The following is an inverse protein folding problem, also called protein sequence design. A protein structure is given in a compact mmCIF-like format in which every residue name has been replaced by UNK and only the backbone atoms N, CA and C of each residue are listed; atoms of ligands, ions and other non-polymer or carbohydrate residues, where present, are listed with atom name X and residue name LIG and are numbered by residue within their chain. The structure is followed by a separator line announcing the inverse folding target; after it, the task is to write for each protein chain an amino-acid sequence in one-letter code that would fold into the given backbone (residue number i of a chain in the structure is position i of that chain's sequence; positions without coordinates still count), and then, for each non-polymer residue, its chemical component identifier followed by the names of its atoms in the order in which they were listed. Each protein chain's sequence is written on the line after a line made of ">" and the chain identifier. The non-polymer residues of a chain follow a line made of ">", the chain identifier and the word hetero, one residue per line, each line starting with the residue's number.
data_IF_860502567826
#
_entry.id   IF_860502567826
#
_cell.length_a   1.000
_cell.length_b   1.000
_cell.length_c   1.000
_cell.angle_alpha   90.00
_cell.angle_beta   90.00
_cell.angle_gamma   90.00
#
_symmetry.space_group_name_H-M   'P 1'
#
loop_
_entity.id
_entity.type
_entity.pdbx_description
1 polymer ?
#
# COMPACT_ATOMS: atom_id res chain seq x y z
N UNK A 1 6.62 9.87 -1.19
CA UNK A 1 6.24 10.18 -2.17
C UNK A 1 5.66 9.46 -3.29
N UNK A 2 4.12 9.01 -3.24
CA UNK A 2 3.02 8.65 -4.15
C UNK A 2 3.48 8.41 -5.61
N UNK A 3 4.61 7.87 -6.43
CA UNK A 3 4.55 8.37 -7.22
C UNK A 3 3.26 8.19 -8.53
N UNK A 4 2.72 8.91 -8.91
CA UNK A 4 1.62 9.08 -9.99
C UNK A 4 1.75 7.80 -10.52
N UNK A 5 0.72 7.24 -11.24
CA UNK A 5 1.08 5.86 -12.13
C UNK A 5 1.39 6.07 -13.66
N UNK A 6 1.78 7.45 -13.73
CA UNK A 6 1.66 8.33 -15.11
C UNK A 6 3.09 8.18 -15.49
N UNK A 7 4.23 7.74 -14.35
CA UNK A 7 5.69 8.51 -14.74
C UNK A 7 6.16 7.39 -16.10
N UNK A 8 5.81 8.32 -17.32
CA UNK A 8 6.81 7.22 -18.61
C UNK A 8 5.57 6.09 -19.16
N UNK A 9 4.43 6.15 -18.90
CA UNK A 9 3.32 4.91 -19.51
C UNK A 9 2.00 5.98 -20.49
N UNK A 10 1.77 4.89 -21.46
CA UNK A 10 1.01 5.69 -22.43
C UNK A 10 -0.52 5.27 -21.63
N UNK A 11 -1.41 6.84 -21.73
CA UNK A 11 -2.71 6.78 -21.51
C UNK A 11 -3.90 5.63 -21.12
N UNK A 12 -3.21 4.77 -22.19
CA UNK A 12 -3.88 3.23 -21.94
C UNK A 12 -3.82 2.64 -21.32
N UNK A 13 -2.15 2.12 -20.65
CA UNK A 13 -1.57 1.42 -19.76
C UNK A 13 -1.60 2.24 -18.60
N UNK A 14 -1.98 3.42 -18.47
CA UNK A 14 -2.27 4.02 -17.16
C UNK A 14 -3.74 3.83 -16.74
N UNK A 15 -4.53 4.27 -17.73
CA UNK A 15 -5.84 3.59 -17.34
C UNK A 15 -6.06 2.00 -16.79
N UNK A 16 -5.54 1.28 -17.71
CA UNK A 16 -5.41 -0.23 -17.19
C UNK A 16 -5.02 -0.70 -16.35
N UNK A 17 -3.81 -0.13 -15.70
CA UNK A 17 -3.24 -0.09 -14.36
C UNK A 17 -4.27 0.08 -13.05
N UNK A 18 -5.01 1.66 -13.14
CA UNK A 18 -5.73 1.76 -12.40
C UNK A 18 -7.00 1.04 -12.30
N UNK A 19 -7.64 0.53 -13.30
CA UNK A 19 -8.52 0.14 -12.62
C UNK A 19 -8.14 -1.71 -12.82
N UNK A 20 -7.15 -1.87 -12.66
CA UNK A 20 -6.64 -3.19 -12.28
C UNK A 20 -6.57 -2.99 -10.42
N UNK A 21 -5.91 -1.57 -10.06
CA UNK A 21 -5.97 -1.11 -9.01
C UNK A 21 -6.95 -0.66 -8.19
N UNK A 22 -8.11 -0.70 -9.10
CA UNK A 22 -9.66 -0.43 -8.26
C UNK A 22 -10.18 -2.17 -8.11
N UNK A 23 -10.01 -2.99 -8.61
CA UNK A 23 -10.55 -4.21 -8.65
C UNK A 23 -9.67 -5.16 -7.89
N UNK A 24 -8.46 -4.70 -7.06
CA UNK A 24 -7.35 -5.72 -6.32
C UNK A 24 -6.81 -6.58 -6.90
N UNK A 25 -6.15 -5.92 -7.89
CA UNK A 25 -5.44 -6.73 -9.08
C UNK A 25 -4.21 -6.39 -8.87
N UNK A 26 -3.95 -5.55 -8.34
CA UNK A 26 -2.41 -5.58 -8.45
C UNK A 26 -1.81 -6.43 -7.35
N UNK A 27 -0.30 -6.24 -8.23
CA UNK A 27 0.88 -7.36 -7.30
C UNK A 27 1.13 -6.60 -6.13
N UNK A 28 1.73 -7.72 -4.89
CA UNK A 28 2.25 -6.70 -3.83
C UNK A 28 3.13 -5.34 -3.95
N UNK A 29 2.57 -4.25 -3.61
CA UNK A 29 2.69 -2.81 -3.71
C UNK A 29 3.54 -2.68 -2.36
N UNK A 30 5.05 -2.26 -2.36
CA UNK A 30 5.64 -1.75 -1.42
C UNK A 30 5.51 -0.27 -1.46
N UNK A 31 5.08 0.40 -0.25
CA UNK A 31 5.17 1.74 -0.23
C UNK A 31 5.49 2.27 0.95
N UNK A 32 6.02 3.19 1.16
CA UNK A 32 7.16 4.52 2.22
C UNK A 32 6.06 5.50 2.70
N UNK A 33 6.59 5.09 3.98
CA UNK A 33 5.64 6.57 5.16
C UNK A 33 6.65 6.65 6.07
N UNK A 34 7.03 8.01 6.38
CA UNK A 34 7.50 8.75 7.64
C UNK A 34 7.25 8.54 8.71
N UNK A 35 6.33 7.82 8.88
CA UNK A 35 4.92 7.71 10.44
C UNK A 35 4.17 6.69 9.90
N UNK A 36 4.79 5.39 10.04
CA UNK A 36 4.00 3.86 9.93
C UNK A 36 3.03 4.00 11.32
N UNK A 37 3.67 4.35 12.32
CA UNK A 37 1.91 4.13 13.39
C UNK A 37 1.30 4.94 13.65
N UNK A 38 0.98 6.18 13.03
CA UNK A 38 0.05 7.43 12.25
C UNK A 38 -0.56 7.00 11.83
N UNK A 39 -0.15 6.08 10.37
CA UNK A 39 -0.87 5.60 9.39
C UNK A 39 -1.62 4.31 10.02
N UNK A 40 -0.70 3.04 10.03
CA UNK A 40 -1.79 2.30 10.64
C UNK A 40 -2.87 2.38 11.50
N UNK A 41 -2.83 3.88 12.52
CA UNK A 41 -3.86 3.71 13.43
C UNK A 41 -4.89 4.46 12.71
N UNK A 42 -4.87 5.48 11.62
CA UNK A 42 -5.89 5.85 10.58
C UNK A 42 -6.63 4.94 9.80
N UNK A 43 -5.57 4.19 9.78
CA UNK A 43 -6.49 2.80 8.66
C UNK A 43 -7.07 1.35 9.64
N UNK A 44 -7.14 1.71 10.61
CA UNK A 44 -8.12 1.01 11.47
C UNK A 44 -9.18 1.08 11.52
N UNK A 45 -9.66 2.45 11.57
CA UNK A 45 -10.82 2.84 11.35
C UNK A 45 -11.34 2.66 10.36
N UNK A 46 -11.15 2.74 9.25
CA UNK A 46 -11.53 2.10 7.36
C UNK A 46 -11.96 1.14 7.52
N UNK A 47 -13.46 1.40 7.21
CA UNK A 47 -13.98 -0.22 6.91
C UNK A 47 -13.19 -1.10 5.63
N UNK A 48 -12.92 -1.99 5.51
CA UNK A 48 -12.85 -3.02 4.63
C UNK A 48 -11.51 -3.27 4.61
N UNK A 49 -10.49 -2.35 5.47
CA UNK A 49 -9.20 -2.70 5.31
C UNK A 49 -8.86 -4.00 6.69
N UNK A 50 -8.21 -4.61 7.13
CA UNK A 50 -7.96 -5.69 7.35
C UNK A 50 -5.84 -5.35 7.23
N UNK A 51 -5.70 -5.52 8.39
CA UNK A 51 -4.41 -5.32 9.02
C UNK A 51 -4.00 -7.12 9.16
N UNK A 52 -3.04 -7.53 7.78
CA UNK A 52 -2.07 -8.75 8.24
C UNK A 52 -0.95 -8.80 9.00
N UNK A 53 0.00 -7.80 9.11
CA UNK A 53 0.95 -7.27 10.08
C UNK A 53 1.08 -5.91 10.90
N UNK A 54 0.73 -5.84 11.44
CA UNK A 54 0.90 -4.83 12.58
C UNK A 54 2.84 -3.99 12.42
N UNK A 55 2.43 -2.54 12.93
CA UNK A 55 3.72 -2.31 12.37
C UNK A 55 5.28 -2.56 12.97
N UNK A 56 5.99 -3.88 12.66
CA UNK A 56 6.68 -4.43 13.55
C UNK A 56 8.04 -4.27 12.89
N UNK A 57 9.13 -3.89 13.97
CA UNK A 57 10.60 -4.00 13.60
C UNK A 57 11.23 -5.16 13.00
N UNK A 58 11.64 -5.47 11.99
CA UNK A 58 12.29 -6.29 11.51
C UNK A 58 13.61 -6.58 11.15
N UNK A 59 14.28 -8.24 11.38
CA UNK A 59 15.31 -8.14 11.83
C UNK A 59 16.75 -7.97 10.69
N UNK A 60 16.18 -7.55 9.77
CA UNK A 60 17.25 -6.65 8.78
C UNK A 60 17.17 -5.31 8.70
N UNK A 61 16.48 -4.49 9.91
CA UNK A 61 16.44 -3.29 10.34
C UNK A 61 15.76 -2.05 9.66
N UNK A 62 14.68 -2.98 9.03
CA UNK A 62 13.29 -1.61 8.58
C UNK A 62 12.52 -1.94 9.26
N UNK A 63 11.12 -0.75 9.56
CA UNK A 63 10.48 -1.51 10.43
C UNK A 63 9.27 -1.20 9.58
N UNK A 64 8.65 -2.10 9.38
CA UNK A 64 7.06 -2.00 8.41
C UNK A 64 5.97 -3.07 8.54
N UNK A 65 4.77 -3.31 8.35
CA UNK A 65 3.40 -3.52 8.17
C UNK A 65 2.77 -4.01 6.56
N UNK A 66 1.58 -4.67 7.22
CA UNK A 66 1.12 -5.18 5.93
C UNK A 66 -0.52 -5.29 5.91
N UNK A 67 -1.03 -4.93 5.38
CA UNK A 67 -2.38 -4.95 5.24
C UNK A 67 -3.27 -5.58 4.15
N UNK A 68 -4.72 -5.77 3.98
CA UNK A 68 -5.54 -6.08 2.64
C UNK A 68 -6.36 -4.60 2.67
N UNK A 69 -6.44 -3.92 1.64
CA UNK A 69 -7.40 -2.78 1.04
C UNK A 69 -8.85 -3.17 0.84
N UNK A 70 -9.61 -2.01 1.06
CA UNK A 70 -11.27 -3.15 1.18
C UNK A 70 -11.34 -3.44 -0.73
N UNK A 71 -10.48 -3.29 -1.65
CA UNK A 71 -10.56 -3.59 -2.89
C UNK A 71 -9.77 -4.85 -2.76
N UNK A 72 -8.79 -5.76 -1.72
CA UNK A 72 -7.85 -6.61 -1.64
C UNK A 72 -6.84 -6.69 -2.58
N UNK A 73 -6.44 -5.59 -2.27
CA UNK A 73 -5.35 -5.31 -2.49
C UNK A 73 -3.99 -5.68 -1.21
N UNK A 74 -2.80 -6.08 -1.51
CA UNK A 74 -1.73 -6.66 -0.53
C UNK A 74 -0.70 -5.28 -0.55
N UNK A 75 -0.67 -4.35 0.43
CA UNK A 75 0.10 -3.01 0.41
C UNK A 75 0.99 -3.31 1.28
N UNK A 76 2.49 -3.66 1.42
CA UNK A 76 3.50 -3.51 2.45
C UNK A 76 3.99 -2.28 2.60
N UNK A 77 4.00 -1.68 3.81
CA UNK A 77 4.55 -0.14 3.84
C UNK A 77 5.53 -0.34 4.82
N UNK A 78 6.76 0.41 4.42
CA UNK A 78 8.28 0.78 4.99
C UNK A 78 7.94 2.10 6.27
N UNK A 79 8.80 1.95 6.72
CA UNK A 79 8.74 3.14 7.59
C UNK A 79 10.26 4.31 7.04
N UNK A 80 10.41 4.75 6.92
CA UNK A 80 11.05 5.71 5.77
C UNK A 80 11.65 7.20 6.32
#
# INVERSE_FOLDING_TARGET
>A
MLSQPEPGRSEEDARALSELLAKGGLTPVHMRTDDLGGLFARLADVEGVSVVQEPTDQFWGVRDGALHDPAGNFPRIEQA
#
